data_IF_188831204575
#
_entry.id   IF_188831204575
#
_cell.length_a   1.000
_cell.length_b   1.000
_cell.length_c   1.000
_cell.angle_alpha   90.00
_cell.angle_beta   90.00
_cell.angle_gamma   90.00
#
_symmetry.space_group_name_H-M   'P 1'
#
loop_
_entity.id
_entity.type
_entity.pdbx_description
1 polymer ?
#
# COMPACT_ATOMS: atom_id res chain seq x y z
N UNK A 1 4.49 -22.41 9.62
CA UNK A 1 4.29 -21.90 8.64
C UNK A 1 4.84 -21.52 7.72
N UNK A 2 5.31 -20.96 6.83
CA UNK A 2 6.41 -20.53 5.93
C UNK A 2 5.98 -19.19 5.72
N UNK A 3 6.97 -18.29 5.88
CA UNK A 3 6.85 -16.74 5.73
C UNK A 3 7.90 -16.15 4.46
N UNK A 4 6.79 -15.51 3.91
CA UNK A 4 7.74 -15.29 2.16
C UNK A 4 8.01 -13.55 2.77
N UNK A 5 8.61 -13.10 1.84
CA UNK A 5 9.09 -11.70 2.24
C UNK A 5 9.54 -11.06 0.77
N UNK A 6 8.58 -9.41 0.74
CA UNK A 6 9.07 -8.87 -0.73
C UNK A 6 9.24 -7.45 0.05
N UNK A 7 10.32 -7.05 -0.78
CA UNK A 7 11.08 -5.56 -0.29
C UNK A 7 10.53 -4.62 -1.39
N UNK A 8 10.46 -3.92 -1.23
CA UNK A 8 10.91 -2.67 -2.52
C UNK A 8 11.63 -1.49 -2.03
N UNK A 9 11.83 -0.31 -2.81
CA UNK A 9 12.38 0.72 -2.66
C UNK A 9 12.27 2.08 -3.97
N UNK A 10 11.89 2.83 -3.30
CA UNK A 10 11.36 4.17 -3.68
C UNK A 10 11.87 5.62 -4.26
N UNK A 11 12.44 6.43 -4.47
CA UNK A 11 12.98 7.68 -4.06
C UNK A 11 11.93 8.26 -5.20
N UNK A 12 11.02 9.27 -4.63
CA UNK A 12 10.66 10.75 -4.71
C UNK A 12 11.62 11.88 -4.65
N UNK A 13 11.40 12.86 -5.60
CA UNK A 13 12.36 13.98 -5.39
C UNK A 13 10.73 15.51 -4.75
N UNK A 14 10.35 14.83 -3.54
CA UNK A 14 9.18 15.75 -3.27
C UNK A 14 9.52 16.14 -1.51
N UNK A 15 8.73 16.76 -0.69
CA UNK A 15 8.95 16.84 0.63
C UNK A 15 8.41 15.54 1.48
N UNK A 16 8.87 15.40 2.36
CA UNK A 16 8.25 14.25 3.29
C UNK A 16 6.66 14.38 3.94
N UNK A 17 6.40 15.22 3.65
CA UNK A 17 5.06 15.36 4.45
C UNK A 17 3.93 15.08 3.19
N UNK A 18 4.22 15.82 2.03
CA UNK A 18 3.52 15.30 0.82
C UNK A 18 3.36 14.14 0.23
N UNK A 19 4.77 13.41 0.53
CA UNK A 19 4.98 11.51 -0.01
C UNK A 19 4.39 11.37 0.89
N UNK A 20 4.68 11.49 2.15
CA UNK A 20 3.27 10.69 3.16
C UNK A 20 2.20 10.83 3.49
N UNK A 21 1.62 12.29 3.19
CA UNK A 21 0.13 12.89 2.79
C UNK A 21 -0.79 11.79 2.15
N UNK A 22 0.45 11.68 1.16
CA UNK A 22 -0.08 10.33 -0.03
C UNK A 22 -0.71 9.04 0.14
N UNK A 23 0.69 8.87 0.53
CA UNK A 23 0.40 7.16 0.96
C UNK A 23 -0.42 6.92 2.25
N UNK A 24 -0.76 7.81 3.35
CA UNK A 24 -1.26 7.62 4.86
C UNK A 24 -3.03 7.63 4.15
N UNK A 25 -3.36 7.83 2.95
CA UNK A 25 -4.69 8.27 2.79
C UNK A 25 -5.11 6.81 1.60
N UNK A 26 -6.43 5.97 2.50
CA UNK A 26 -6.56 4.79 1.91
C UNK A 26 -7.12 4.66 0.62
N UNK A 27 -8.18 6.15 0.28
CA UNK A 27 -8.33 6.24 -1.03
C UNK A 27 -7.50 6.54 -2.13
N UNK A 28 -6.38 6.57 -1.81
CA UNK A 28 -5.51 6.83 -2.70
C UNK A 28 -5.01 5.29 -3.66
N UNK A 29 -4.99 4.06 -2.65
CA UNK A 29 -4.94 2.96 -3.45
C UNK A 29 -5.23 2.79 -4.53
N UNK A 30 -6.89 3.09 -4.63
CA UNK A 30 -7.25 2.59 -5.92
C UNK A 30 -6.50 3.11 -6.75
N UNK A 31 -5.84 4.05 -6.61
CA UNK A 31 -5.03 4.80 -8.09
C UNK A 31 -3.86 4.28 -8.57
N UNK A 32 -2.88 3.82 -7.65
CA UNK A 32 -2.03 2.96 -7.03
C UNK A 32 -2.18 1.44 -7.30
N UNK A 33 -3.49 0.79 -7.93
CA UNK A 33 -3.74 -0.27 -7.86
C UNK A 33 -4.03 -0.73 -9.10
N UNK A 34 -3.77 -1.85 -9.54
CA UNK A 34 -3.44 -2.14 -10.78
C UNK A 34 -5.70 -2.34 -11.33
N UNK A 35 -5.88 -1.95 -12.45
CA UNK A 35 -7.36 -1.94 -12.59
C UNK A 35 -7.55 -3.30 -12.90
N UNK A 36 -7.17 -4.31 -13.28
CA UNK A 36 -7.29 -6.20 -13.13
C UNK A 36 -7.62 -6.44 -11.75
N UNK A 37 -7.55 -5.72 -10.80
CA UNK A 37 -7.84 -6.41 -9.37
C UNK A 37 -9.25 -5.73 -9.10
N UNK A 38 -9.80 -4.62 -9.68
CA UNK A 38 -10.92 -3.95 -9.45
C UNK A 38 -10.86 -3.64 -7.90
N UNK A 39 -10.37 -3.11 -7.57
CA UNK A 39 -9.72 -2.30 -6.46
C UNK A 39 -10.82 -1.30 -5.67
N UNK A 40 -11.81 -1.77 -4.37
CA UNK A 40 -12.79 -1.01 -4.17
C UNK A 40 -12.71 -0.82 -2.62
N UNK A 41 -12.64 0.59 -1.68
CA UNK A 41 -12.39 0.68 -0.25
C UNK A 41 -14.14 0.59 -0.37
N UNK A 42 -14.53 0.64 0.37
CA UNK A 42 -15.70 0.23 1.34
C UNK A 42 -16.28 0.50 2.59
N UNK A 43 -14.91 0.81 3.54
CA UNK A 43 -15.06 1.74 4.56
C UNK A 43 -15.33 3.13 4.43
N UNK A 44 -16.55 3.95 4.95
CA UNK A 44 -16.80 5.34 4.68
C UNK A 44 -15.58 5.90 4.68
N UNK A 45 -15.57 7.31 3.35
CA UNK A 45 -14.68 8.39 3.25
C UNK A 45 -15.33 9.97 3.98
N UNK A 46 -14.57 10.70 4.72
CA UNK A 46 -12.90 11.02 4.79
C UNK A 46 -12.66 9.52 5.86
N UNK A 47 -11.42 8.60 5.49
CA UNK A 47 -10.69 7.61 6.50
C UNK A 47 -9.84 8.44 7.62
N UNK A 48 -10.23 8.58 8.22
CA UNK A 48 -8.91 9.06 9.59
C UNK A 48 -7.86 8.04 9.38
N UNK A 49 -6.53 8.03 9.32
CA UNK A 49 -5.65 6.80 9.35
C UNK A 49 -4.91 7.31 10.68
N UNK A 50 -4.84 6.56 11.40
CA UNK A 50 -4.41 6.50 12.76
C UNK A 50 -4.46 4.97 13.43
N UNK A 51 -3.50 4.65 14.43
CA UNK A 51 -3.24 3.48 15.01
C UNK A 51 -4.60 2.78 15.28
N UNK A 52 -4.91 2.03 15.17
CA UNK A 52 -6.01 1.10 15.30
C UNK A 52 -7.46 1.15 14.52
N UNK A 53 -7.03 2.20 13.34
CA UNK A 53 -8.15 2.10 11.93
C UNK A 53 -7.87 1.03 11.32
N UNK A 54 -9.51 0.72 11.38
CA UNK A 54 -9.80 -0.61 10.49
C UNK A 54 -10.27 -0.20 8.76
N UNK A 55 -9.44 -0.59 8.04
CA UNK A 55 -9.94 -0.51 6.23
C UNK A 55 -10.51 -1.61 5.89
N UNK A 56 -11.83 -1.64 5.31
CA UNK A 56 -12.41 -2.59 4.41
C UNK A 56 -12.16 -2.03 3.24
N UNK A 57 -12.10 -3.11 2.23
CA UNK A 57 -11.90 -3.21 0.84
C UNK A 57 -12.44 -3.93 -0.34
N UNK A 58 -12.63 -4.45 -1.34
CA UNK A 58 -12.72 -5.58 -1.87
C UNK A 58 -11.30 -5.58 -2.79
N UNK A 59 -10.85 -6.93 -3.25
CA UNK A 59 -10.01 -6.57 -4.81
C UNK A 59 -11.00 -8.34 -5.22
N UNK A 60 -10.53 -8.27 -6.97
CA UNK A 60 -10.77 -9.67 -7.48
C UNK A 60 -9.72 -10.46 -7.91
N UNK A 61 -9.26 -11.49 -7.02
CA UNK A 61 -8.37 -12.54 -7.45
C UNK A 61 -8.71 -13.64 -8.62
N UNK A 62 -8.39 -13.26 -9.70
CA UNK A 62 -8.96 -14.54 -10.46
C UNK A 62 -10.48 -14.42 -11.00
N UNK A 63 -10.79 -12.68 -11.04
CA UNK A 63 -12.26 -13.06 -11.14
C UNK A 63 -13.13 -13.31 -10.24
N UNK A 64 -12.97 -13.69 -8.95
CA UNK A 64 -13.40 -13.70 -7.96
C UNK A 64 -12.97 -13.06 -6.81
N UNK A 65 -14.60 -12.17 -6.34
CA UNK A 65 -14.30 -11.07 -5.10
C UNK A 65 -13.86 -11.84 -3.67
N UNK A 66 -12.94 -11.04 -3.51
CA UNK A 66 -12.25 -11.15 -1.66
C UNK A 66 -12.36 -9.34 -0.47
N UNK A 67 -13.36 -10.10 0.12
CA UNK A 67 -13.23 -8.67 0.63
C UNK A 67 -11.81 -9.14 2.07
N UNK A 68 -11.62 -8.02 2.01
CA UNK A 68 -10.06 -7.71 2.88
C UNK A 68 -10.67 -6.73 3.21
N UNK A 69 -9.67 -7.06 5.22
CA UNK A 69 -9.92 -5.97 6.05
C UNK A 69 -8.66 -5.96 6.66
N UNK A 70 -7.88 -4.35 6.89
CA UNK A 70 -6.63 -4.11 7.18
C UNK A 70 -6.73 -3.34 8.22
N UNK A 71 -6.18 -3.64 9.53
CA UNK A 71 -5.40 -2.31 10.43
C UNK A 71 -4.75 -2.43 10.67
N UNK A 72 -4.03 -1.24 10.77
CA UNK A 72 -3.45 -0.21 11.31
C UNK A 72 -2.99 -0.34 12.43
N UNK A 73 -1.37 -0.93 12.46
CA UNK A 73 -0.98 -1.67 14.22
C UNK A 73 0.20 -0.58 14.43
N UNK A 74 0.61 0.30 13.51
CA UNK A 74 1.65 1.30 13.74
C UNK A 74 1.09 2.80 12.79
N UNK A 75 1.23 3.90 13.73
CA UNK A 75 0.81 5.09 12.73
C UNK A 75 1.89 6.09 13.50
N UNK A 76 3.31 6.32 12.96
CA UNK A 76 3.87 7.06 13.33
C UNK A 76 4.57 8.35 12.33
N UNK A 77 3.71 9.31 11.93
CA UNK A 77 3.72 10.37 10.79
C UNK A 77 4.70 11.09 11.48
N UNK A 78 5.67 11.24 9.93
CA UNK A 78 5.58 11.11 8.81
C UNK A 78 6.59 10.37 7.88
N UNK A 79 6.98 9.15 9.47
CA UNK A 79 7.83 8.28 8.63
C UNK A 79 7.49 6.69 9.08
N UNK A 80 6.14 6.33 9.47
CA UNK A 80 6.15 5.14 9.31
C UNK A 80 4.50 4.80 9.51
N UNK A 81 4.36 3.66 8.76
CA UNK A 81 2.48 3.06 9.40
C UNK A 81 3.12 1.52 8.73
N UNK A 82 2.46 1.02 9.57
CA UNK A 82 2.05 -0.72 9.54
C UNK A 82 0.53 -0.86 9.17
N UNK A 83 0.58 -1.57 8.08
CA UNK A 83 -0.59 -2.37 7.96
C UNK A 83 -0.79 -3.90 8.08
N UNK A 84 -1.78 -4.65 9.02
CA UNK A 84 -1.70 -6.21 8.94
C UNK A 84 -3.32 -6.59 8.02
N UNK A 85 -3.09 -7.80 7.76
CA UNK A 85 -4.45 -7.96 7.64
C UNK A 85 -5.06 -8.58 8.51
N UNK A 86 -6.49 -8.52 8.83
CA UNK A 86 -7.13 -9.25 9.94
C UNK A 86 -8.04 -9.92 8.98
N UNK A 87 -8.84 -10.10 7.97
CA UNK A 87 -9.42 -10.62 7.20
C UNK A 87 -8.96 -10.46 5.58
N UNK A 88 -8.64 -11.90 4.90
CA UNK A 88 -8.61 -12.00 3.84
C UNK A 88 -7.60 -13.18 3.31
N UNK A 89 -7.02 -13.19 1.55
CA UNK A 89 -6.47 -14.27 1.20
C UNK A 89 -5.37 -15.16 2.07
N UNK A 90 -4.83 -14.39 2.66
CA UNK A 90 -3.43 -14.67 3.18
C UNK A 90 -3.50 -15.17 4.50
N UNK A 91 -3.13 -15.89 4.98
CA UNK A 91 -2.58 -16.68 6.27
C UNK A 91 -2.22 -15.57 7.63
N UNK A 92 -1.02 -14.76 6.94
CA UNK A 92 -0.56 -13.70 7.61
C UNK A 92 0.02 -12.94 6.36
N UNK A 93 0.06 -11.33 6.62
CA UNK A 93 0.24 -10.23 5.90
C UNK A 93 0.46 -9.04 6.90
N UNK A 94 1.64 -8.91 6.74
CA UNK A 94 2.34 -7.63 7.68
C UNK A 94 2.80 -6.59 6.57
N UNK A 95 2.59 -5.37 6.56
CA UNK A 95 2.90 -4.60 5.30
C UNK A 95 3.62 -3.49 6.80
N UNK A 96 5.10 -3.54 6.25
CA UNK A 96 5.55 -1.83 6.99
C UNK A 96 5.72 -0.74 5.92
N UNK A 97 5.53 0.56 5.70
CA UNK A 97 5.99 1.58 5.16
C UNK A 97 6.92 2.61 6.03
N UNK A 98 7.69 2.20 5.01
CA UNK A 98 8.98 3.61 5.94
C UNK A 98 9.34 4.89 5.18
N UNK A 99 9.14 6.18 5.37
CA UNK A 99 9.71 7.05 4.68
C UNK A 99 10.85 7.72 5.32
N UNK A 100 11.82 8.02 4.94
CA UNK A 100 12.43 8.44 5.16
C UNK A 100 13.66 9.83 4.56
N UNK A 101 13.41 10.93 4.94
CA UNK A 101 13.76 12.20 4.27
C UNK A 101 15.45 11.77 4.02
N UNK A 102 15.62 12.51 2.52
CA UNK A 102 17.32 12.44 2.34
C UNK A 102 17.88 13.75 1.58
N UNK A 103 18.99 14.02 1.22
CA UNK A 103 19.16 15.49 0.38
C UNK A 103 18.09 16.18 -0.73
N UNK A 104 17.56 15.46 -1.39
CA UNK A 104 17.15 15.77 -3.16
C UNK A 104 15.13 15.22 -2.28
N UNK A 105 15.17 14.27 -1.48
CA UNK A 105 13.61 14.04 -1.52
C UNK A 105 13.45 12.96 -0.41
N UNK A 106 12.73 11.78 -0.50
CA UNK A 106 12.30 10.68 0.62
C UNK A 106 12.43 9.37 -0.03
N UNK A 107 13.47 8.33 0.21
CA UNK A 107 13.38 7.20 0.41
C UNK A 107 12.42 6.51 0.60
N UNK A 108 11.20 5.62 0.25
CA UNK A 108 10.64 4.94 0.82
C UNK A 108 10.95 3.87 0.29
N UNK A 109 10.26 2.95 1.86
CA UNK A 109 10.94 1.04 1.60
C UNK A 109 9.61 0.65 2.29
N UNK A 110 9.13 -0.14 1.05
CA UNK A 110 8.16 -1.00 1.81
C UNK A 110 8.50 -2.54 2.14
N UNK A 111 8.08 -3.01 3.21
CA UNK A 111 8.75 -4.48 3.24
C UNK A 111 6.87 -5.13 3.63
N UNK A 112 6.92 -5.72 2.99
CA UNK A 112 5.70 -7.05 2.88
C UNK A 112 6.19 -8.35 3.27
N UNK A 113 6.04 -8.86 4.69
CA UNK A 113 6.10 -10.31 5.11
C UNK A 113 4.18 -10.88 5.28
N UNK A 114 4.46 -11.96 4.65
CA UNK A 114 3.01 -13.41 4.16
C UNK A 114 3.54 -14.80 4.35
N UNK A 115 2.14 -15.29 4.34
CA UNK A 115 2.23 -16.42 4.18
C UNK A 115 1.21 -16.95 3.52
N UNK A 116 0.93 -17.57 3.31
CA UNK A 116 0.05 -18.43 2.01
C UNK A 116 -0.96 -19.75 2.77
N UNK A 117 -2.34 -19.47 2.77
CA UNK A 117 -2.83 -20.98 3.54
C UNK A 117 -2.30 -22.31 2.90
N UNK A 118 -2.91 -23.49 2.99
CA UNK A 118 -2.75 -24.98 2.29
C UNK A 118 -1.57 -25.45 2.58
N UNK A 119 -0.03 -25.17 3.46
CA UNK A 119 0.98 -25.30 3.82
C UNK A 119 1.65 -25.71 2.51
N UNK A 120 2.05 -27.12 2.31
CA UNK A 120 2.97 -27.17 1.17
C UNK A 120 2.50 -27.05 -0.42
N UNK A 121 1.26 -27.03 -0.40
CA UNK A 121 0.37 -26.84 -1.84
C UNK A 121 0.28 -24.80 -1.60
N UNK A 122 0.43 -24.28 -0.82
CA UNK A 122 0.42 -22.69 -0.92
C UNK A 122 1.64 -22.53 -1.28
N UNK A 123 2.59 -23.29 -0.71
CA UNK A 123 4.16 -22.54 -0.91
C UNK A 123 4.41 -23.08 -2.37
N UNK A 124 3.74 -24.05 -3.17
CA UNK A 124 3.85 -24.23 -4.71
C UNK A 124 3.46 -23.36 -5.38
N UNK A 125 2.03 -22.98 -4.88
CA UNK A 125 1.21 -21.79 -5.41
C UNK A 125 2.16 -20.82 -5.37
N UNK A 126 2.62 -20.44 -4.49
CA UNK A 126 3.57 -19.40 -3.81
C UNK A 126 4.75 -19.32 -5.08
N UNK A 127 5.18 -20.03 -5.67
CA UNK A 127 6.70 -20.07 -6.29
C UNK A 127 6.01 -20.02 -7.58
N UNK A 128 4.79 -20.66 -7.84
CA UNK A 128 4.16 -20.84 -9.55
C UNK A 128 3.93 -19.42 -9.98
N UNK A 129 2.93 -18.93 -9.03
CA UNK A 129 1.81 -17.50 -9.43
C UNK A 129 2.19 -16.45 -8.36
N UNK A 130 1.99 -16.53 -7.32
CA UNK A 130 1.49 -15.39 -6.31
C UNK A 130 2.93 -14.50 -5.76
N UNK A 131 4.29 -14.96 -5.95
CA UNK A 131 4.76 -14.35 -6.19
C UNK A 131 5.69 -13.36 -7.20
N UNK A 132 4.82 -14.05 -8.37
CA UNK A 132 5.09 -12.99 -9.44
C UNK A 132 4.26 -11.79 -9.57
N UNK A 133 2.83 -12.56 -9.61
CA UNK A 133 1.76 -11.53 -9.34
C UNK A 133 1.85 -10.26 -8.65
N UNK A 134 2.43 -10.61 -6.78
CA UNK A 134 2.55 -9.68 -5.89
C UNK A 134 3.93 -8.85 -6.72
N UNK A 135 5.06 -9.32 -7.21
CA UNK A 135 6.04 -8.26 -7.97
C UNK A 135 5.63 -7.64 -8.77
N UNK A 136 4.83 -8.16 -9.81
CA UNK A 136 4.01 -7.14 -11.07
C UNK A 136 3.14 -6.23 -9.85
N UNK A 137 2.41 -5.84 -8.55
CA UNK A 137 1.23 -5.29 -8.54
C UNK A 137 2.46 -3.77 -7.93
N UNK A 138 3.56 -4.51 -7.40
CA UNK A 138 4.42 -3.78 -6.85
C UNK A 138 5.11 -2.70 -7.69
N UNK A 139 5.57 -3.36 -8.92
CA UNK A 139 6.56 -2.35 -10.12
C UNK A 139 5.35 -2.01 -10.60
N UNK A 140 4.48 -2.17 -10.92
CA UNK A 140 2.94 -1.27 -11.58
C UNK A 140 2.89 0.18 -10.62
N UNK A 141 2.85 -0.48 -9.18
CA UNK A 141 2.12 0.90 -8.18
C UNK A 141 3.55 1.87 -7.99
N UNK A 142 4.73 1.04 -7.98
CA UNK A 142 6.06 1.68 -8.34
C UNK A 142 5.93 3.10 -10.04
N UNK A 143 5.91 2.47 -11.04
CA UNK A 143 5.56 3.21 -12.21
C UNK A 143 4.51 4.04 -12.19
N UNK A 144 3.39 3.89 -11.38
CA UNK A 144 1.94 5.54 -11.36
C UNK A 144 2.60 5.98 -10.59
N UNK A 145 3.06 5.85 -9.22
CA UNK A 145 3.76 6.61 -8.16
C UNK A 145 4.64 7.87 -9.07
N UNK A 146 5.89 7.19 -9.58
CA UNK A 146 6.89 7.58 -10.46
C UNK A 146 6.30 9.18 -11.33
N UNK A 147 5.50 8.51 -12.37
CA UNK A 147 4.46 9.60 -12.83
C UNK A 147 3.85 10.42 -12.04
N UNK A 148 2.89 9.93 -11.03
CA UNK A 148 2.17 10.85 -10.44
C UNK A 148 2.85 12.33 -9.81
N UNK A 149 3.77 11.75 -9.26
CA UNK A 149 5.24 12.62 -8.70
C UNK A 149 5.36 13.65 -9.35
N UNK A 150 6.13 13.22 -10.59
CA UNK A 150 6.55 13.65 -11.79
C UNK A 150 5.79 14.91 -12.59
N UNK A 151 4.40 14.29 -12.68
CA UNK A 151 3.50 15.08 -13.47
C UNK A 151 2.64 16.32 -12.25
N UNK A 152 3.26 15.98 -10.99
CA UNK A 152 2.40 16.89 -9.93
C UNK A 152 1.39 16.35 -9.87
N UNK A 153 0.62 15.56 -10.22
CA UNK A 153 -0.82 15.05 -10.64
C UNK A 153 -1.02 14.84 -9.14
N UNK A 154 -0.52 14.31 -8.23
CA UNK A 154 -0.29 13.62 -6.67
C UNK A 154 -0.93 14.65 -5.81
N UNK A 155 -0.86 15.96 -5.96
CA UNK A 155 -1.21 17.03 -5.16
C UNK A 155 -3.30 17.23 -5.13
N UNK A 156 -3.61 16.93 -6.04
CA UNK A 156 -4.84 16.84 -6.37
C UNK A 156 -5.56 15.32 -5.22
N UNK A 157 -4.72 14.44 -4.72
CA UNK A 157 -5.12 13.78 -3.96
C UNK A 157 -4.47 13.74 -2.51
N UNK A 158 -3.75 14.71 -2.04
CA UNK A 158 -3.30 15.37 -1.03
C UNK A 158 -4.58 15.87 0.26
N UNK A 159 -4.47 16.07 1.12
CA UNK A 159 -6.07 16.86 1.93
C UNK A 159 -5.77 17.87 1.80
N UNK A 160 -6.86 18.75 1.92
CA UNK A 160 -7.45 20.00 1.75
C UNK A 160 -6.12 21.34 2.43
N UNK A 161 -5.49 20.68 3.45
CA UNK A 161 -4.67 21.59 4.55
C UNK A 161 -3.49 21.49 3.54
N UNK A 162 -2.94 20.95 2.80
CA UNK A 162 -1.91 20.81 1.82
C UNK A 162 -1.95 21.72 0.74
N UNK A 163 -3.28 21.74 0.13
CA UNK A 163 -3.05 22.89 -0.98
C UNK A 163 -3.59 24.52 -0.55
N UNK A 164 -4.02 24.77 0.41
CA UNK A 164 -4.33 26.04 1.44
C UNK A 164 -2.64 26.94 1.44
N UNK A 165 -1.96 26.08 1.38
CA UNK A 165 -0.19 26.92 1.67
C UNK A 165 0.56 26.96 0.62
N UNK A 166 -0.10 26.62 -0.56
CA UNK A 166 0.71 26.78 -2.02
C UNK A 166 0.20 28.21 -2.80
N UNK A 167 -0.85 28.83 -1.80
CA UNK A 167 -1.66 30.16 -2.28
C UNK A 167 -0.97 31.04 -1.36
#
# INVERSE_FOLDING_TARGET
MKVFKLETKQFIRRPLEEVFGFFSRPENLVVITPAKLHFKVLTPSPLEMKQGAVIDYTIKLSKVPIHWRTLITTYEPPFKFVDEQIKGPYSFWHHTHMFREVSDGVEIYDEVRYSIPFGPLGSLLHFLWIKKDLNHIFEYRKGVIDNLFKEEEYRKFLPNSFTEKAT
#
